data_IF_560440784130
#
_entry.id   IF_560440784130
#
_cell.length_a   1.000
_cell.length_b   1.000
_cell.length_c   1.000
_cell.angle_alpha   90.00
_cell.angle_beta   90.00
_cell.angle_gamma   90.00
#
_symmetry.space_group_name_H-M   'P 1'
#
loop_
_entity.id
_entity.type
_entity.pdbx_description
1 polymer ?
#
# COMPACT_ATOMS: atom_id res chain seq x y z
N UNK A 1 -16.03 -27.99 6.30
CA UNK A 1 -15.61 -26.25 6.20
C UNK A 1 -15.20 -26.30 4.77
N UNK A 2 -15.45 -25.34 3.82
CA UNK A 2 -14.28 -25.55 1.99
C UNK A 2 -13.19 -24.57 3.42
N UNK A 3 -12.24 -25.31 2.27
CA UNK A 3 -10.51 -24.39 2.86
C UNK A 3 -10.38 -23.41 1.57
N UNK A 4 -10.49 -21.90 2.00
CA UNK A 4 -10.35 -20.94 0.99
C UNK A 4 -8.90 -21.06 0.38
N UNK A 5 -8.84 -21.54 -0.83
CA UNK A 5 -7.11 -21.88 -1.49
C UNK A 5 -6.51 -20.35 -1.39
N UNK A 6 -6.86 -19.32 -1.35
CA UNK A 6 -6.61 -17.93 -1.23
C UNK A 6 -7.07 -16.41 -0.72
N UNK A 7 -6.96 -15.62 0.02
CA UNK A 7 -7.92 -14.23 0.05
C UNK A 7 -6.71 -13.29 -1.06
N UNK A 8 -8.21 -12.74 -1.50
CA UNK A 8 -7.68 -11.51 -2.55
C UNK A 8 -7.80 -10.34 -2.05
N UNK A 9 -6.55 -9.03 -2.13
CA UNK A 9 -6.90 -8.07 -1.37
C UNK A 9 -7.27 -7.19 -3.04
N UNK A 10 -8.25 -6.28 -2.45
CA UNK A 10 -8.79 -5.16 -3.52
C UNK A 10 -8.50 -4.04 -3.03
N UNK A 11 -8.52 -4.23 -1.96
CA UNK A 11 -8.43 -2.63 -0.62
C UNK A 11 -10.00 -2.09 -0.21
N UNK A 12 -10.61 -2.83 0.23
CA UNK A 12 -11.85 -2.35 1.03
C UNK A 12 -12.63 -3.46 0.91
N UNK A 13 -12.68 -5.28 0.40
CA UNK A 13 -13.31 -6.04 0.94
C UNK A 13 -12.89 -7.20 2.20
N UNK A 14 -11.65 -6.76 3.28
CA UNK A 14 -10.50 -7.91 4.16
C UNK A 14 -11.90 -8.12 5.47
N UNK A 15 -11.94 -9.09 5.85
CA UNK A 15 -12.75 -9.45 6.84
C UNK A 15 -11.67 -9.64 8.01
N UNK A 16 -12.16 -9.15 9.12
CA UNK A 16 -11.46 -10.25 10.22
C UNK A 16 -11.29 -11.69 10.11
N UNK A 17 -12.28 -12.09 9.82
CA UNK A 17 -11.71 -13.61 9.76
C UNK A 17 -10.82 -14.27 8.73
N UNK A 18 -10.86 -13.40 7.63
CA UNK A 18 -10.03 -13.49 6.43
C UNK A 18 -8.13 -13.07 7.63
N UNK A 19 -8.33 -12.09 7.97
CA UNK A 19 -7.23 -11.70 9.11
C UNK A 19 -6.51 -12.90 10.04
N UNK A 20 -7.71 -13.41 10.97
CA UNK A 20 -7.22 -15.24 11.98
C UNK A 20 -6.80 -15.68 10.60
N UNK A 21 -7.23 -16.02 9.47
CA UNK A 21 -7.11 -17.11 8.64
C UNK A 21 -5.15 -16.76 8.17
N UNK A 22 -5.32 -15.96 7.54
CA UNK A 22 -4.07 -15.30 6.92
C UNK A 22 -2.47 -15.33 8.01
N UNK A 23 -3.14 -14.82 9.37
CA UNK A 23 -2.36 -15.25 10.90
C UNK A 23 -1.95 -16.29 10.91
N UNK A 24 -1.85 -17.68 10.30
CA UNK A 24 -1.60 -19.12 10.50
C UNK A 24 -0.78 -19.45 9.50
N UNK A 25 -0.89 -18.66 8.38
CA UNK A 25 0.75 -18.54 7.74
C UNK A 25 -0.30 -19.75 6.19
N UNK A 26 -1.23 -20.52 6.61
CA UNK A 26 -1.62 -21.79 5.60
C UNK A 26 -2.20 -21.06 4.49
N UNK A 27 -2.63 -20.10 4.28
CA UNK A 27 -3.64 -19.73 3.12
C UNK A 27 -2.63 -18.44 2.01
N UNK A 28 -3.02 -19.11 0.96
CA UNK A 28 -2.22 -17.71 -0.07
C UNK A 28 -2.75 -16.49 -0.67
N UNK A 29 -2.09 -15.57 -0.22
CA UNK A 29 -2.00 -14.24 -0.37
C UNK A 29 -2.30 -13.69 -1.49
N UNK A 30 -3.45 -12.80 -2.38
CA UNK A 30 -2.83 -12.25 -3.83
C UNK A 30 -3.47 -11.26 -3.69
N UNK A 31 -3.54 -10.26 -4.60
CA UNK A 31 -3.75 -9.00 -4.84
C UNK A 31 -4.54 -8.74 -6.32
N UNK A 32 -6.06 -8.46 -5.76
CA UNK A 32 -6.78 -8.38 -7.90
C UNK A 32 -5.86 -7.20 -8.73
N UNK A 33 -6.21 -7.71 -9.52
CA UNK A 33 -5.37 -6.71 -11.28
C UNK A 33 -5.77 -5.05 -10.40
N UNK A 34 -7.07 -4.83 -10.22
CA UNK A 34 -7.38 -3.42 -9.86
C UNK A 34 -6.46 -3.02 -8.85
N UNK A 35 -6.07 -3.72 -7.74
CA UNK A 35 -5.47 -2.96 -6.58
C UNK A 35 -4.18 -3.36 -7.33
N UNK A 36 -3.26 -3.71 -8.10
CA UNK A 36 -2.30 -3.84 -8.56
C UNK A 36 -2.03 -2.61 -9.36
N UNK A 37 -3.20 -2.28 -10.37
CA UNK A 37 -3.13 -1.14 -11.01
C UNK A 37 -3.53 0.20 -10.22
N UNK A 38 -3.80 0.32 -8.81
CA UNK A 38 -4.31 1.72 -7.57
C UNK A 38 -2.55 1.50 -7.14
N UNK A 39 -1.60 0.55 -6.59
CA UNK A 39 -1.03 0.91 -6.00
C UNK A 39 0.02 1.18 -7.13
N UNK A 40 0.35 0.92 -8.69
CA UNK A 40 1.18 1.27 -9.78
C UNK A 40 1.12 3.19 -9.50
N UNK A 41 -0.41 3.35 -10.14
CA UNK A 41 -0.68 4.69 -9.63
C UNK A 41 -0.57 5.65 -8.65
N UNK A 42 -0.31 5.01 -7.63
CA UNK A 42 -0.01 5.93 -6.67
C UNK A 42 1.42 6.00 -6.42
N UNK A 43 2.42 5.10 -7.13
CA UNK A 43 3.60 5.35 -7.15
C UNK A 43 4.26 6.54 -8.37
N UNK A 44 2.99 6.76 -9.44
CA UNK A 44 3.55 7.44 -10.31
C UNK A 44 3.36 9.11 -9.83
N UNK A 45 2.14 9.17 -8.62
CA UNK A 45 1.82 10.56 -8.16
C UNK A 45 3.03 10.79 -7.11
N UNK A 46 3.62 9.80 -6.81
CA UNK A 46 4.67 9.91 -5.68
C UNK A 46 6.31 10.51 -6.68
N UNK A 47 6.27 9.67 -7.93
CA UNK A 47 7.19 9.95 -8.51
C UNK A 47 7.12 11.39 -9.73
N UNK A 48 6.09 12.11 -9.54
CA UNK A 48 5.67 13.35 -10.61
C UNK A 48 6.06 14.54 -9.11
N UNK A 49 5.48 14.38 -8.41
CA UNK A 49 5.91 14.64 -6.95
C UNK A 49 7.29 15.54 -6.74
N UNK A 50 8.17 14.47 -7.01
CA UNK A 50 9.88 14.71 -7.33
C UNK A 50 10.46 15.08 -8.28
N UNK A 51 9.37 14.86 -9.18
CA UNK A 51 9.71 15.38 -10.81
C UNK A 51 9.87 17.10 -10.67
N UNK A 52 8.50 17.46 -10.32
CA UNK A 52 7.94 18.91 -10.89
C UNK A 52 8.68 19.60 -8.98
N UNK A 53 9.09 18.96 -8.38
CA UNK A 53 9.70 19.39 -7.19
C UNK A 53 8.77 19.93 -5.72
N UNK A 54 8.10 19.44 -6.08
CA UNK A 54 6.41 19.97 -4.93
C UNK A 54 6.85 19.51 -3.83
N UNK A 55 6.84 20.23 -3.41
CA UNK A 55 7.51 20.08 -1.36
C UNK A 55 5.98 18.99 -0.85
N UNK A 56 6.23 17.95 -0.47
CA UNK A 56 5.28 17.28 0.47
C UNK A 56 6.15 16.61 1.61
N UNK A 57 5.13 16.06 2.32
CA UNK A 57 5.77 15.87 4.25
C UNK A 57 6.59 14.33 3.27
N UNK A 58 7.13 13.84 4.07
CA UNK A 58 8.34 12.08 4.08
C UNK A 58 8.46 11.89 2.88
N UNK A 59 8.21 12.73 2.02
CA UNK A 59 8.60 12.33 0.32
C UNK A 59 10.02 13.37 0.85
N UNK A 60 10.00 14.41 -0.07
CA UNK A 60 11.05 15.20 0.02
C UNK A 60 11.42 16.09 0.77
N UNK A 61 10.84 15.76 2.40
CA UNK A 61 10.97 16.51 3.29
C UNK A 61 11.47 15.53 4.35
N UNK A 62 11.64 15.63 5.51
CA UNK A 62 11.90 15.21 6.58
C UNK A 62 10.76 14.95 7.44
N UNK A 63 10.82 14.04 8.45
CA UNK A 63 9.66 13.47 9.44
C UNK A 63 9.77 13.77 10.94
N UNK A 64 8.01 14.26 11.38
CA UNK A 64 8.03 14.84 12.78
C UNK A 64 8.80 15.72 12.73
N UNK A 65 9.56 16.18 13.85
CA UNK A 65 10.52 17.75 14.01
C UNK A 65 10.74 17.71 13.36
N UNK A 66 12.00 17.00 12.04
CA UNK A 66 12.33 17.40 11.30
C UNK A 66 11.59 17.60 9.44
N UNK A 67 10.35 17.87 9.80
CA UNK A 67 9.53 17.83 8.27
C UNK A 67 9.55 19.59 7.78
N UNK A 68 10.32 19.98 8.18
CA UNK A 68 10.85 21.52 7.63
C UNK A 68 12.20 21.28 7.09
N UNK A 69 12.91 20.45 6.98
CA UNK A 69 14.20 20.21 6.46
C UNK A 69 13.67 19.52 5.13
N UNK A 70 13.91 20.24 4.13
CA UNK A 70 13.77 19.62 2.48
C UNK A 70 15.38 18.84 1.84
N UNK A 71 15.11 17.84 1.44
CA UNK A 71 15.86 16.87 1.03
C UNK A 71 15.23 16.65 -0.83
N UNK A 72 15.82 17.93 -1.45
CA UNK A 72 16.15 17.55 -2.79
C UNK A 72 16.86 17.56 -3.87
#
# INVERSE_FOLDING_TARGET
MSKRSAVVLDGCSLQTDDLVLLSKGQTKLELSTEAWAKVKSSREVVDNILREKKVAYGINTGFGLFSMNLNI
#
